data_IF_365510078164
#
_entry.id   IF_365510078164
#
_cell.length_a   1.000
_cell.length_b   1.000
_cell.length_c   1.000
_cell.angle_alpha   90.00
_cell.angle_beta   90.00
_cell.angle_gamma   90.00
#
_symmetry.space_group_name_H-M   'P 1'
#
loop_
_entity.id
_entity.type
_entity.pdbx_description
1 polymer ?
#
# COMPACT_ATOMS: atom_id res chain seq x y z
N UNK A 1 -20.53 16.66 0.95
CA UNK A 1 -19.32 16.73 1.49
C UNK A 1 -18.24 15.82 1.84
N UNK A 2 -16.96 15.53 1.78
CA UNK A 2 -15.97 15.18 1.16
C UNK A 2 -15.17 15.36 0.02
N UNK A 3 -14.61 16.42 -0.09
CA UNK A 3 -13.83 17.51 -0.90
C UNK A 3 -12.78 17.93 0.56
N UNK A 4 -12.50 17.24 1.19
CA UNK A 4 -12.21 18.27 2.35
C UNK A 4 -10.42 18.04 2.20
N UNK A 5 -9.32 19.51 2.67
CA UNK A 5 -8.09 19.87 2.33
C UNK A 5 -7.71 17.99 3.68
N UNK A 6 -6.51 17.71 2.90
CA UNK A 6 -6.11 16.25 3.53
C UNK A 6 -4.94 17.25 4.87
N UNK A 7 -4.76 17.92 4.88
CA UNK A 7 -3.62 18.51 5.28
C UNK A 7 -4.09 18.39 7.37
N UNK A 8 -5.77 18.85 7.66
CA UNK A 8 -5.79 18.61 9.31
C UNK A 8 -5.66 17.64 9.46
N UNK A 9 -5.83 16.44 8.70
CA UNK A 9 -5.78 14.98 9.07
C UNK A 9 -4.33 14.41 9.13
N UNK A 10 -3.59 14.51 7.93
CA UNK A 10 -2.13 13.91 8.13
C UNK A 10 -1.57 14.60 8.71
N UNK A 11 -1.16 16.00 9.17
CA UNK A 11 -0.15 16.70 9.41
C UNK A 11 -0.36 17.49 10.65
N UNK A 12 -1.92 17.18 11.22
CA UNK A 12 -1.93 17.28 12.32
C UNK A 12 -2.35 16.40 13.44
N UNK A 13 -1.87 16.29 14.79
CA UNK A 13 -2.27 15.11 15.44
C UNK A 13 -2.88 15.64 17.06
N UNK A 14 -3.86 15.20 17.47
CA UNK A 14 -4.32 15.76 18.74
C UNK A 14 -2.96 15.31 19.69
N UNK A 15 -3.05 16.15 20.93
CA UNK A 15 -2.02 16.64 21.60
C UNK A 15 -2.08 15.38 22.30
N UNK A 16 -3.10 14.87 22.96
CA UNK A 16 -3.44 13.39 23.65
C UNK A 16 -3.54 12.41 23.34
N UNK A 17 -3.04 12.06 21.68
CA UNK A 17 -3.32 10.59 20.67
C UNK A 17 -2.19 9.64 20.91
N UNK A 18 -1.35 10.03 21.97
CA UNK A 18 -0.40 9.13 22.17
C UNK A 18 -0.53 8.72 24.06
N UNK A 19 -1.27 9.70 24.62
CA UNK A 19 -2.01 8.99 25.49
C UNK A 19 -2.80 8.40 25.76
N UNK A 20 -4.15 8.62 24.74
CA UNK A 20 -5.17 7.43 24.46
C UNK A 20 -4.92 6.33 24.02
N UNK A 21 -3.90 6.40 22.91
CA UNK A 21 -3.50 5.12 22.25
C UNK A 21 -2.05 4.67 22.26
N UNK A 22 -1.83 3.62 21.50
CA UNK A 22 -0.43 3.14 21.67
C UNK A 22 -0.47 2.38 20.04
N UNK A 23 0.99 2.59 19.79
CA UNK A 23 1.25 1.35 18.93
C UNK A 23 0.61 1.60 18.12
N UNK A 24 0.35 0.88 16.55
CA UNK A 24 -0.53 1.42 15.55
C UNK A 24 -1.50 1.85 15.68
N UNK A 25 -2.43 1.38 16.33
CA UNK A 25 -3.32 2.31 16.65
C UNK A 25 -3.02 4.05 17.14
N UNK A 26 -2.48 4.21 17.61
CA UNK A 26 -1.77 5.94 17.69
C UNK A 26 -1.00 6.34 16.31
N UNK A 27 -0.64 5.33 15.54
CA UNK A 27 -0.01 5.81 14.70
C UNK A 27 -1.31 6.23 13.41
N UNK A 28 -2.43 5.80 13.66
CA UNK A 28 -3.47 5.77 12.79
C UNK A 28 -4.38 7.23 13.13
N UNK A 29 -4.34 7.65 13.80
CA UNK A 29 -4.89 9.03 14.43
C UNK A 29 -6.28 8.87 14.38
N UNK A 30 -6.83 7.83 15.75
CA UNK A 30 -8.46 7.33 15.79
C UNK A 30 -9.22 9.11 15.03
N UNK A 31 -8.70 9.72 16.24
CA UNK A 31 -10.26 10.80 16.59
C UNK A 31 -10.61 11.60 14.59
N UNK A 32 -9.68 11.28 14.40
CA UNK A 32 -9.68 12.11 12.53
C UNK A 32 -10.62 11.21 11.72
N UNK A 33 -10.96 10.38 12.21
CA UNK A 33 -12.10 9.34 11.23
C UNK A 33 -13.38 9.64 12.31
N UNK A 34 -13.33 10.11 13.28
CA UNK A 34 -14.56 10.37 14.13
C UNK A 34 -14.90 11.62 13.95
N UNK A 35 -13.93 12.55 14.03
CA UNK A 35 -13.92 13.98 13.18
C UNK A 35 -14.25 14.34 11.87
N UNK A 36 -14.50 13.46 10.83
CA UNK A 36 -15.24 12.80 9.73
C UNK A 36 -16.09 12.86 9.53
N UNK A 37 -16.61 11.61 10.86
CA UNK A 37 -18.42 11.34 10.90
C UNK A 37 -19.08 12.50 11.36
N UNK A 38 -18.31 12.90 12.11
CA UNK A 38 -19.27 14.23 12.89
C UNK A 38 -19.67 15.81 11.70
N UNK A 39 -18.86 15.74 10.92
CA UNK A 39 -19.11 16.41 10.31
C UNK A 39 -19.67 16.16 9.17
N UNK A 40 -19.69 15.05 8.63
CA UNK A 40 -20.80 14.30 7.75
C UNK A 40 -22.05 14.27 7.97
N UNK A 41 -22.15 13.83 9.45
CA UNK A 41 -23.73 13.57 9.97
C UNK A 41 -24.05 15.15 10.53
N UNK A 42 -23.48 16.16 10.69
CA UNK A 42 -23.43 17.66 11.06
C UNK A 42 -24.03 17.84 9.52
N UNK A 43 -23.76 17.97 8.50
CA UNK A 43 -24.20 18.48 7.16
C UNK A 43 -24.77 18.03 6.49
N UNK A 44 -25.52 16.49 6.66
CA UNK A 44 -26.09 15.88 5.90
C UNK A 44 -27.31 15.57 6.77
N UNK A 45 -27.53 15.32 7.59
CA UNK A 45 -28.26 14.67 8.86
C UNK A 45 -28.27 13.65 8.74
N UNK A 46 -27.17 12.79 8.22
CA UNK A 46 -27.06 11.25 8.12
C UNK A 46 -26.32 10.67 8.91
N UNK A 47 -26.36 9.83 10.40
CA UNK A 47 -25.70 9.19 10.96
C UNK A 47 -24.12 8.81 9.61
N UNK A 48 -23.40 8.09 10.72
CA UNK A 48 -22.16 7.64 9.86
C UNK A 48 -21.19 6.79 10.85
N UNK A 49 -21.05 5.97 10.70
CA UNK A 49 -20.12 5.28 11.98
C UNK A 49 -18.42 5.42 10.84
N UNK A 50 -17.69 5.48 11.70
CA UNK A 50 -15.85 5.36 11.43
C UNK A 50 -15.57 3.60 10.57
N UNK A 51 -16.17 3.16 10.80
CA UNK A 51 -16.60 1.74 10.17
C UNK A 51 -17.00 1.89 8.44
N UNK A 52 -18.20 2.59 8.89
CA UNK A 52 -18.70 2.89 7.72
C UNK A 52 -18.22 3.57 6.72
N UNK A 53 -17.64 4.65 7.13
CA UNK A 53 -16.87 5.46 6.22
C UNK A 53 -15.56 4.93 5.75
N UNK A 54 -14.85 4.24 6.89
CA UNK A 54 -13.87 3.55 5.62
C UNK A 54 -14.18 2.12 5.17
N UNK A 55 -15.33 1.69 5.09
CA UNK A 55 -16.29 0.80 4.24
C UNK A 55 -16.45 1.73 2.63
N UNK A 56 -17.11 2.89 2.63
CA UNK A 56 -17.00 4.31 1.49
C UNK A 56 -15.91 4.02 1.05
N UNK A 57 -14.67 4.26 1.80
CA UNK A 57 -13.35 4.28 1.15
C UNK A 57 -12.53 3.41 0.21
N UNK A 58 -12.82 1.98 0.82
CA UNK A 58 -12.42 0.51 0.53
C UNK A 58 -13.32 0.73 -1.05
N UNK A 59 -14.68 0.66 -0.76
CA UNK A 59 -15.75 0.10 -2.20
C UNK A 59 -15.00 1.61 -3.24
N UNK A 60 -14.77 2.48 -2.79
CA UNK A 60 -14.53 3.34 -3.96
C UNK A 60 -12.79 3.28 -4.67
N UNK A 61 -11.82 2.94 -3.62
CA UNK A 61 -10.66 2.49 -4.06
C UNK A 61 -10.71 1.49 -4.71
N UNK A 62 -11.45 0.29 -4.94
CA UNK A 62 -11.53 -0.94 -5.22
C UNK A 62 -12.21 -0.53 -6.80
N UNK A 63 -13.27 0.22 -6.79
CA UNK A 63 -13.76 1.14 -7.92
C UNK A 63 -12.96 1.23 -9.07
N UNK A 64 -11.86 2.45 -8.24
CA UNK A 64 -10.97 2.61 -9.22
C UNK A 64 -9.97 1.80 -9.78
N UNK A 65 -9.63 0.61 -8.86
CA UNK A 65 -8.74 -0.46 -8.82
C UNK A 65 -9.37 -1.31 -10.52
N UNK A 66 -10.25 -1.36 -10.20
CA UNK A 66 -11.49 -2.34 -11.29
C UNK A 66 -11.28 -1.49 -12.40
N UNK A 67 -11.19 0.09 -12.82
CA UNK A 67 -11.48 1.00 -13.25
C UNK A 67 -10.04 1.11 -14.39
N UNK A 68 -9.17 1.01 -13.19
CA UNK A 68 -7.92 1.01 -14.49
C UNK A 68 -7.86 -0.59 -14.75
N UNK A 69 -8.43 -1.51 -14.43
CA UNK A 69 -8.03 -2.95 -14.89
C UNK A 69 -9.01 -2.69 -16.43
N UNK A 70 -10.11 -2.28 -16.13
CA UNK A 70 -11.29 -2.05 -17.65
C UNK A 70 -10.04 -1.29 -18.64
N UNK A 71 -9.33 -0.44 -18.03
CA UNK A 71 -8.70 0.27 -19.30
C UNK A 71 -7.26 -0.66 -19.34
N UNK A 72 -6.89 -1.98 -19.01
CA UNK A 72 -5.83 -2.32 -19.40
C UNK A 72 -4.61 -2.09 -18.86
N UNK A 73 -4.91 -1.66 -17.20
CA UNK A 73 -3.90 -1.68 -16.03
C UNK A 73 -4.17 -1.97 -14.99
N UNK A 74 -3.25 -1.98 -14.01
CA UNK A 74 -4.13 -2.31 -12.56
C UNK A 74 -3.69 -3.85 -12.23
N UNK A 75 -3.10 -4.56 -13.13
CA UNK A 75 -2.35 -5.99 -12.61
C UNK A 75 -0.88 -5.85 -11.86
N UNK A 76 -0.51 -6.60 -11.64
CA UNK A 76 0.79 -6.61 -10.72
C UNK A 76 1.96 -5.92 -11.10
N UNK A 77 1.78 -6.47 -12.84
CA UNK A 77 3.20 -5.52 -13.79
C UNK A 77 2.97 -3.70 -13.52
N UNK A 78 1.85 -3.87 -13.12
CA UNK A 78 1.52 -2.05 -13.28
C UNK A 78 1.73 -1.81 -11.35
N UNK A 79 1.88 -2.16 -10.42
CA UNK A 79 2.15 -1.98 -9.18
C UNK A 79 4.01 -2.60 -9.05
N UNK A 80 4.83 -1.64 -9.58
CA UNK A 80 6.22 -1.99 -9.98
C UNK A 80 6.69 -0.63 -9.57
N UNK A 81 7.68 -0.18 -8.76
CA UNK A 81 8.62 0.84 -8.10
C UNK A 81 9.51 0.92 -9.38
N UNK A 82 9.50 2.26 -9.32
CA UNK A 82 10.86 2.60 -10.33
C UNK A 82 12.27 2.04 -10.02
N UNK A 83 13.23 1.47 -10.84
CA UNK A 83 14.19 0.95 -10.45
C UNK A 83 14.99 1.64 -9.60
N UNK A 84 15.06 2.80 -9.57
CA UNK A 84 16.29 3.62 -8.24
C UNK A 84 15.78 3.43 -7.18
N UNK A 85 14.20 3.29 -6.51
CA UNK A 85 13.87 3.18 -5.57
C UNK A 85 13.83 1.84 -4.96
N UNK A 86 14.31 0.92 -5.82
CA UNK A 86 14.34 -0.12 -4.74
C UNK A 86 16.57 -0.28 -4.39
N UNK A 87 17.05 0.60 -4.93
CA UNK A 87 18.54 0.24 -3.83
C UNK A 87 19.37 1.28 -5.00
N UNK A 88 21.05 1.39 -4.35
CA UNK A 88 21.87 1.71 -5.36
C UNK A 88 21.57 1.92 -6.88
N UNK A 89 21.74 2.83 -7.58
CA UNK A 89 21.72 2.64 -9.21
C UNK A 89 23.50 2.94 -9.78
N UNK A 90 24.06 3.61 -8.91
CA UNK A 90 25.38 3.25 -9.47
C UNK A 90 26.51 2.96 -8.11
N UNK A 91 27.93 2.98 -8.35
CA UNK A 91 29.02 2.84 -7.32
C UNK A 91 29.09 3.68 -6.71
N UNK A 92 29.03 4.80 -7.12
CA UNK A 92 29.05 6.27 -6.12
C UNK A 92 28.06 5.92 -5.40
N UNK A 93 26.84 5.80 -5.11
CA UNK A 93 25.49 6.09 -4.18
C UNK A 93 25.84 4.26 -3.34
N UNK A 94 26.13 3.83 -4.01
CA UNK A 94 26.50 2.73 -3.27
C UNK A 94 27.60 2.65 -1.80
N UNK A 95 28.99 3.26 -2.47
CA UNK A 95 29.95 3.86 -1.53
C UNK A 95 29.46 4.95 -0.59
N UNK A 96 28.55 5.83 -1.12
CA UNK A 96 27.71 6.91 0.11
C UNK A 96 27.72 6.50 1.36
N UNK A 97 27.13 4.97 1.19
CA UNK A 97 26.27 4.48 2.02
C UNK A 97 27.03 2.83 1.89
N UNK A 98 28.46 2.81 1.89
CA UNK A 98 29.14 1.45 2.32
C UNK A 98 28.63 0.67 3.93
N UNK A 99 28.78 1.37 4.56
CA UNK A 99 28.61 0.56 6.16
C UNK A 99 27.12 0.07 5.98
N UNK A 100 26.37 0.42 5.92
CA UNK A 100 24.94 -0.10 5.80
C UNK A 100 24.79 -0.68 4.92
N UNK A 101 24.96 -0.71 3.96
CA UNK A 101 24.91 -1.87 2.57
C UNK A 101 25.35 -2.96 2.55
N UNK A 102 26.82 -3.01 3.13
CA UNK A 102 27.59 -3.90 3.68
C UNK A 102 26.80 -4.87 4.50
N UNK A 103 26.68 -4.15 5.84
CA UNK A 103 25.98 -4.39 6.82
C UNK A 103 24.21 -5.41 6.56
N UNK A 104 23.66 -4.95 5.62
CA UNK A 104 22.59 -5.79 4.73
C UNK A 104 22.76 -6.89 4.58
N UNK A 105 23.73 -6.77 3.50
CA UNK A 105 24.26 -7.66 2.78
C UNK A 105 25.04 -9.22 3.30
N UNK A 106 25.64 -8.80 4.89
CA UNK A 106 26.24 -9.92 5.40
C UNK A 106 25.20 -10.44 6.88
N UNK A 107 24.50 -9.59 7.18
CA UNK A 107 23.24 -10.00 8.68
C UNK A 107 22.27 -10.32 8.01
N UNK A 108 21.75 -9.34 6.80
CA UNK A 108 20.35 -9.80 6.35
C UNK A 108 20.37 -10.88 5.32
N UNK A 109 21.15 -10.99 4.20
CA UNK A 109 21.27 -11.72 3.01
C UNK A 109 22.08 -12.70 2.88
N UNK A 110 22.75 -12.48 4.51
CA UNK A 110 23.98 -13.68 4.53
C UNK A 110 24.85 -13.66 3.44
N UNK A 111 25.30 -12.68 2.49
CA UNK A 111 26.59 -12.93 1.65
C UNK A 111 27.61 -12.88 2.22
N UNK A 112 28.58 -13.26 1.40
CA UNK A 112 29.93 -13.06 2.09
C UNK A 112 30.72 -11.71 1.09
N UNK A 113 30.81 -10.64 1.48
CA UNK A 113 31.47 -9.72 0.72
C UNK A 113 33.21 -9.65 0.17
N UNK A 114 33.90 -10.45 0.57
CA UNK A 114 34.92 -10.69 0.62
C UNK A 114 35.46 -10.66 -0.91
N UNK A 115 36.62 -9.68 -1.14
CA UNK A 115 36.89 -10.00 -2.77
C UNK A 115 35.59 -9.77 -3.86
N UNK A 116 34.68 -9.13 -2.74
CA UNK A 116 33.60 -8.76 -4.02
C UNK A 116 33.80 -7.43 -4.44
N UNK A 117 33.27 -6.49 -5.70
CA UNK A 117 33.23 -5.73 -6.44
C UNK A 117 31.92 -4.95 -5.97
N UNK A 118 31.91 -3.63 -6.07
CA UNK A 118 30.95 -2.73 -5.65
C UNK A 118 29.61 -3.59 -6.29
N UNK A 119 29.80 -3.29 -7.99
CA UNK A 119 29.01 -3.95 -8.63
C UNK A 119 27.83 -5.04 -8.23
N UNK A 120 28.86 -5.80 -8.13
CA UNK A 120 28.25 -7.72 -7.42
C UNK A 120 27.33 -7.06 -6.26
N UNK A 121 27.96 -7.04 -4.95
CA UNK A 121 27.55 -5.94 -4.09
C UNK A 121 26.12 -5.75 -4.31
N UNK A 122 25.90 -4.31 -5.36
CA UNK A 122 24.81 -3.67 -5.98
C UNK A 122 23.84 -4.65 -6.54
N UNK A 123 24.17 -5.93 -7.33
CA UNK A 123 23.67 -6.87 -7.85
C UNK A 123 22.28 -7.61 -6.82
N UNK A 124 23.64 -8.38 -5.99
CA UNK A 124 22.68 -9.08 -4.98
C UNK A 124 22.02 -8.38 -3.89
N UNK A 125 21.98 -6.99 -3.39
CA UNK A 125 21.35 -6.04 -2.75
C UNK A 125 20.00 -6.18 -3.83
N UNK A 126 20.27 -5.70 -4.80
CA UNK A 126 18.88 -5.24 -5.72
C UNK A 126 17.76 -6.49 -5.68
N UNK A 127 18.55 -7.76 -6.42
CA UNK A 127 17.70 -8.69 -6.04
C UNK A 127 16.83 -8.96 -5.41
N UNK A 128 17.72 -8.75 -3.98
CA UNK A 128 16.79 -9.62 -2.77
C UNK A 128 15.75 -8.23 -1.66
N UNK A 129 16.13 -7.20 -2.66
CA UNK A 129 15.72 -6.02 -2.11
C UNK A 129 13.83 -5.81 -3.04
N UNK A 130 13.94 -6.17 -4.45
CA UNK A 130 13.27 -6.44 -5.16
C UNK A 130 11.61 -7.56 -4.84
N UNK A 131 12.94 -8.87 -4.07
CA UNK A 131 12.29 -9.98 -3.61
C UNK A 131 11.38 -9.21 -2.39
N UNK A 132 11.75 -8.37 -1.71
CA UNK A 132 10.75 -8.14 -0.68
C UNK A 132 10.07 -7.26 -0.68
N UNK A 133 10.10 -6.40 -1.88
CA UNK A 133 9.11 -6.00 -2.40
C UNK A 133 7.44 -6.77 -3.08
N UNK A 134 7.87 -7.75 -3.85
CA UNK A 134 7.12 -8.30 -3.90
C UNK A 134 6.28 -9.00 -3.22
N UNK A 135 7.21 -9.65 -1.81
CA UNK A 135 6.38 -10.37 -0.87
C UNK A 135 5.65 -8.99 0.05
N UNK A 136 5.98 -7.73 0.25
CA UNK A 136 4.91 -6.74 -0.08
C UNK A 136 3.86 -6.75 -0.54
N UNK A 137 4.07 -6.70 -1.71
CA UNK A 137 2.80 -6.55 -2.69
C UNK A 137 1.84 -7.86 -2.47
N UNK A 138 2.18 -9.23 -2.44
CA UNK A 138 1.91 -10.48 -1.70
C UNK A 138 0.87 -10.68 -0.53
N UNK A 139 1.64 -9.47 0.64
CA UNK A 139 0.72 -9.42 1.91
C UNK A 139 -0.34 -8.13 1.80
N UNK A 140 0.08 -7.29 0.93
CA UNK A 140 -1.12 -6.09 0.65
C UNK A 140 -2.31 -6.34 -0.03
N UNK A 141 -2.19 -7.24 -1.43
CA UNK A 141 -3.09 -7.90 -1.98
C UNK A 141 -4.08 -8.91 -0.82
N UNK A 142 -3.33 -9.64 -0.36
CA UNK A 142 -3.84 -10.41 0.57
C UNK A 142 -4.78 -9.49 1.41
N UNK A 143 -4.03 -8.73 1.82
CA UNK A 143 -5.13 -7.63 2.85
C UNK A 143 -6.03 -6.69 2.16
N UNK A 144 -6.05 -6.69 0.84
CA UNK A 144 -6.90 -6.39 0.39
C UNK A 144 -8.06 -7.04 -0.37
N UNK A 145 -8.19 -8.38 0.11
CA UNK A 145 -8.81 -9.12 -0.68
C UNK A 145 -8.71 -9.49 -2.32
N UNK A 146 -7.45 -9.16 -2.65
CA UNK A 146 -7.09 -9.43 -4.23
C UNK A 146 -6.12 -10.43 -4.35
N UNK A 147 -5.97 -10.97 -5.78
CA UNK A 147 -5.43 -12.01 -5.69
C UNK A 147 -4.04 -11.68 -6.16
N UNK A 148 -3.26 -12.83 -6.29
CA UNK A 148 -1.68 -12.80 -6.88
C UNK A 148 -1.09 -11.60 -8.01
N UNK A 149 -2.50 -11.84 -8.98
CA UNK A 149 -2.04 -10.59 -9.83
C UNK A 149 -2.90 -9.47 -9.24
N UNK A 150 -3.19 -9.10 -8.44
CA UNK A 150 -3.47 -7.70 -8.03
C UNK A 150 -4.69 -7.48 -8.28
N UNK A 151 -5.59 -8.45 -8.52
CA UNK A 151 -7.07 -8.13 -9.04
C UNK A 151 -8.23 -8.16 -8.01
N UNK A 152 -8.51 -7.69 -7.53
CA UNK A 152 -9.92 -7.56 -6.58
C UNK A 152 -10.70 -8.73 -6.67
N UNK A 153 -11.03 -9.70 -5.94
CA UNK A 153 -11.68 -10.97 -6.08
C UNK A 153 -13.00 -11.02 -5.97
N UNK A 154 -13.54 -11.84 -6.60
CA UNK A 154 -15.23 -11.95 -6.47
C UNK A 154 -15.98 -11.87 -5.43
N UNK A 155 -15.08 -12.59 -4.27
CA UNK A 155 -15.85 -12.37 -3.05
C UNK A 155 -15.48 -10.90 -2.18
N UNK A 156 -14.47 -10.41 -2.77
CA UNK A 156 -14.29 -8.80 -2.42
C UNK A 156 -15.31 -7.80 -3.11
N UNK A 157 -15.51 -8.18 -4.45
CA UNK A 157 -16.70 -7.02 -4.97
C UNK A 157 -18.07 -7.43 -4.45
N UNK A 158 -18.42 -8.52 -4.51
CA UNK A 158 -19.14 -8.96 -3.59
C UNK A 158 -19.63 -8.24 -2.21
N UNK A 159 -18.88 -8.67 -1.46
CA UNK A 159 -18.78 -7.61 -0.39
C UNK A 159 -19.05 -6.68 -0.22
N UNK A 160 -18.14 -5.58 -1.18
CA UNK A 160 -18.45 -4.37 -1.39
C UNK A 160 -19.62 -3.74 -2.11
N UNK A 161 -20.54 -4.86 -2.50
CA UNK A 161 -22.04 -4.26 -3.65
C UNK A 161 -21.41 -3.38 -4.69
N UNK A 162 -20.54 -4.03 -4.99
CA UNK A 162 -19.60 -3.58 -6.65
C UNK A 162 -19.76 -4.11 -7.67
N UNK A 163 -20.37 -5.26 -7.51
CA UNK A 163 -20.71 -6.56 -8.27
C UNK A 163 -21.56 -6.91 -9.45
N UNK A 164 -21.42 -5.48 -10.36
CA UNK A 164 -22.41 -5.03 -11.40
C UNK A 164 -22.11 -6.35 -12.67
N UNK A 165 -22.57 -6.78 -13.52
CA UNK A 165 -22.35 -7.18 -14.48
C UNK A 165 -20.96 -7.38 -15.11
N UNK A 166 -20.96 -6.61 -15.55
CA UNK A 166 -20.05 -6.19 -16.52
C UNK A 166 -18.42 -6.01 -15.78
N UNK A 167 -18.62 -5.72 -14.07
CA UNK A 167 -17.48 -5.81 -13.45
C UNK A 167 -17.23 -7.15 -12.91
N UNK A 168 -18.14 -8.26 -13.09
CA UNK A 168 -17.92 -10.15 -12.64
C UNK A 168 -16.97 -10.26 -14.30
N UNK A 169 -17.88 -10.18 -15.23
CA UNK A 169 -17.20 -10.09 -16.53
C UNK A 169 -15.50 -9.99 -16.53
N UNK A 170 -15.38 -8.93 -16.16
CA UNK A 170 -14.40 -8.47 -15.94
C UNK A 170 -13.21 -9.18 -15.00
N UNK A 171 -12.99 -9.26 -13.85
CA UNK A 171 -12.61 -10.29 -12.92
C UNK A 171 -12.57 -11.27 -13.32
N UNK A 172 -13.17 -11.99 -14.15
CA UNK A 172 -13.39 -13.43 -14.84
C UNK A 172 -11.87 -13.30 -15.76
N UNK A 173 -11.97 -12.48 -16.49
CA UNK A 173 -11.38 -12.56 -17.57
C UNK A 173 -9.59 -12.31 -16.89
N UNK A 174 -9.63 -12.05 -15.92
CA UNK A 174 -8.47 -11.80 -15.11
C UNK A 174 -8.08 -12.75 -14.81
N UNK A 175 -8.86 -13.30 -14.40
CA UNK A 175 -8.61 -14.85 -12.93
C UNK A 175 -8.51 -16.22 -13.90
N UNK A 176 -8.31 -15.72 -14.56
CA UNK A 176 -7.75 -17.79 -15.52
C UNK A 176 -6.83 -18.06 -15.92
#
# INVERSE_FOLDING_TARGET
IVGLCKLPWNDIEPEDNKQKHHGMEAAKVPEHVENYCWLFEGVTGKHITPEELILQSERVHNLQRLFNLKMGFGTREHDIVPYRAVGPVTAEEYESRKELYDQQLKEIIKFDIKDKTTEEKMKVLRVYREEQYQKLCDAVYKRRGWDSNGVPTLETIKKLKIDCPEVVELVKKYQS
#
